data_IF_114008983278
#
_entry.id   IF_114008983278
#
_cell.length_a   1.000
_cell.length_b   1.000
_cell.length_c   1.000
_cell.angle_alpha   90.00
_cell.angle_beta   90.00
_cell.angle_gamma   90.00
#
_symmetry.space_group_name_H-M   'P 1'
#
loop_
_entity.id
_entity.type
_entity.pdbx_description
1 polymer ?
#
# COMPACT_ATOMS: atom_id res chain seq x y z
N UNK A 1 -4.11 19.81 -1.97
CA UNK A 1 -2.64 19.68 -1.49
C UNK A 1 -2.96 17.89 -0.98
N UNK A 2 -1.76 17.07 -1.32
CA UNK A 2 -0.93 16.86 -2.25
C UNK A 2 -0.72 16.68 -3.35
N UNK A 3 0.42 17.22 -4.67
CA UNK A 3 1.03 16.60 -5.75
C UNK A 3 0.64 15.24 -5.48
N UNK A 4 0.73 14.55 -6.69
CA UNK A 4 0.64 13.20 -7.14
C UNK A 4 1.72 12.33 -6.44
N UNK A 5 1.67 11.92 -5.03
CA UNK A 5 2.58 11.09 -4.72
C UNK A 5 2.85 9.96 -4.35
N UNK A 6 3.16 8.95 -5.27
CA UNK A 6 3.28 8.00 -5.21
C UNK A 6 4.35 7.04 -4.66
N UNK A 7 4.31 6.25 -3.42
CA UNK A 7 5.50 5.41 -2.99
C UNK A 7 5.78 4.54 -3.88
N UNK A 8 6.77 4.25 -4.72
CA UNK A 8 7.49 3.69 -5.63
C UNK A 8 8.18 2.11 -5.05
N UNK A 9 7.31 1.03 -5.25
CA UNK A 9 7.93 0.31 -4.59
C UNK A 9 8.24 -0.95 -5.82
N UNK A 10 9.46 -1.47 -5.26
CA UNK A 10 10.63 -2.43 -6.53
C UNK A 10 10.62 -3.84 -5.27
N UNK A 11 9.71 -5.07 -5.75
CA UNK A 11 9.46 -6.14 -5.36
C UNK A 11 10.81 -7.28 -5.86
N UNK A 12 11.69 -7.94 -4.76
CA UNK A 12 12.12 -8.73 -4.79
C UNK A 12 12.36 -9.61 -4.16
N UNK A 13 12.20 -10.64 -5.46
CA UNK A 13 11.34 -12.28 -5.05
C UNK A 13 9.77 -11.97 -5.16
N UNK A 14 9.35 -12.67 -6.16
CA UNK A 14 7.71 -12.38 -6.34
C UNK A 14 7.18 -14.46 -5.91
N UNK A 15 7.01 -14.06 -4.35
CA UNK A 15 6.41 -15.30 -3.69
C UNK A 15 5.49 -14.93 -3.25
N UNK A 16 4.98 -16.00 -1.79
CA UNK A 16 3.96 -15.60 -1.26
C UNK A 16 3.71 -14.37 -1.05
N UNK A 17 4.87 -13.91 -0.13
CA UNK A 17 4.42 -12.11 0.95
C UNK A 17 4.37 -11.21 -0.14
N UNK A 18 5.21 -11.14 -1.11
CA UNK A 18 4.76 -10.51 -2.49
C UNK A 18 3.53 -10.31 -3.15
N UNK A 19 2.87 -11.54 -3.10
CA UNK A 19 1.05 -11.92 -3.34
C UNK A 19 0.41 -11.32 -2.23
N UNK A 20 1.01 -11.66 -0.65
CA UNK A 20 -0.15 -10.92 0.22
C UNK A 20 0.10 -9.77 0.38
N UNK A 21 0.62 -8.70 0.16
CA UNK A 21 1.28 -7.56 0.21
C UNK A 21 0.45 -6.56 -1.18
N UNK A 22 0.41 -7.17 -2.33
CA UNK A 22 -0.03 -6.86 -3.19
C UNK A 22 -1.81 -6.74 -3.26
N UNK A 23 -1.97 -7.95 -2.93
CA UNK A 23 -3.18 -8.00 -2.43
C UNK A 23 -4.11 -7.47 -1.36
N UNK A 24 -3.23 -7.11 -0.32
CA UNK A 24 -3.72 -6.55 1.03
C UNK A 24 -4.06 -4.99 0.39
N UNK A 25 -3.05 -4.51 -0.10
CA UNK A 25 -2.76 -2.76 -0.87
C UNK A 25 -3.85 -2.35 -1.35
N UNK A 26 -4.07 -3.59 -2.98
CA UNK A 26 -5.46 -3.60 -3.39
C UNK A 26 -6.70 -3.70 -2.36
N UNK A 27 -7.04 -4.65 -1.53
CA UNK A 27 -7.77 -4.76 -0.67
C UNK A 27 -8.46 -4.01 0.16
N UNK A 28 -7.33 -2.93 0.62
CA UNK A 28 -7.36 -1.74 1.24
C UNK A 28 -7.45 -0.62 0.65
N UNK A 29 -7.39 -0.18 -0.49
CA UNK A 29 -7.02 0.87 -1.18
C UNK A 29 -8.18 2.13 -1.42
N UNK A 30 -9.42 1.10 -0.60
CA UNK A 30 -10.81 2.38 -0.30
C UNK A 30 -10.68 2.53 1.44
N UNK A 31 -9.65 1.96 1.83
CA UNK A 31 -10.13 1.87 3.11
C UNK A 31 -9.99 3.81 3.86
N UNK A 32 -11.41 4.24 4.98
CA UNK A 32 -10.93 5.40 4.75
C UNK A 32 -9.88 5.44 6.10
N UNK A 33 -8.89 6.97 5.94
CA UNK A 33 -8.44 6.86 7.09
C UNK A 33 -8.47 7.08 8.56
N UNK A 34 -9.59 6.94 8.77
CA UNK A 34 -10.16 6.55 10.53
C UNK A 34 -10.44 5.13 10.35
N UNK A 35 -10.34 4.52 9.52
CA UNK A 35 -10.84 2.80 9.38
C UNK A 35 -9.67 1.99 10.51
N UNK A 36 -10.53 0.80 11.05
CA UNK A 36 -9.41 0.34 12.15
C UNK A 36 -9.58 -1.07 10.59
N UNK A 37 -8.10 -1.22 10.11
CA UNK A 37 -7.74 -2.36 9.76
C UNK A 37 -6.84 -3.27 10.31
N UNK A 38 -7.10 -4.70 10.42
CA UNK A 38 -6.57 -5.60 11.20
C UNK A 38 -5.07 -5.87 10.70
N UNK A 39 -3.71 -5.71 11.21
CA UNK A 39 -2.27 -5.34 11.47
C UNK A 39 -1.75 -4.32 10.47
N UNK A 40 -2.77 -3.01 10.26
CA UNK A 40 -2.05 -1.66 10.06
C UNK A 40 -2.53 -0.62 11.38
N UNK A 41 -0.94 -0.31 11.70
CA UNK A 41 -1.08 0.76 12.57
C UNK A 41 -2.05 2.30 12.13
N UNK A 42 -2.16 2.37 10.81
CA UNK A 42 -2.98 3.64 10.31
C UNK A 42 -3.13 3.19 8.85
N UNK A 43 -4.19 3.89 8.41
CA UNK A 43 -4.66 3.33 7.31
C UNK A 43 -3.90 4.57 6.50
N UNK A 44 -3.74 5.68 6.51
CA UNK A 44 -2.94 6.92 6.18
C UNK A 44 -1.60 7.30 7.14
N UNK A 45 -0.30 7.98 6.73
CA UNK A 45 0.72 7.49 7.40
C UNK A 45 1.30 9.06 6.61
N UNK A 46 1.24 10.44 7.66
CA UNK A 46 1.78 11.44 6.88
C UNK A 46 1.52 11.80 5.34
N UNK A 47 0.51 11.78 4.97
CA UNK A 47 -0.55 11.70 4.14
C UNK A 47 -0.03 10.91 3.24
N UNK A 48 0.68 9.52 3.07
CA UNK A 48 0.18 8.43 2.41
C UNK A 48 -0.82 7.98 2.78
N UNK A 49 -1.86 7.75 2.03
CA UNK A 49 -2.75 6.08 2.23
C UNK A 49 -2.11 5.48 1.33
N UNK A 50 -3.09 3.72 2.05
CA UNK A 50 -2.62 2.44 1.04
C UNK A 50 -2.67 2.70 -0.22
N UNK A 51 -3.11 3.09 -0.61
CA UNK A 51 -3.41 3.58 -2.12
C UNK A 51 -2.33 3.66 -2.81
N UNK A 52 -1.56 4.76 -1.92
CA UNK A 52 -0.22 5.28 -2.99
C UNK A 52 1.04 4.26 -2.89
N UNK A 53 0.86 3.36 -2.31
CA UNK A 53 1.77 2.14 -2.85
C UNK A 53 1.56 2.42 -4.11
N UNK A 54 2.21 2.07 -5.16
CA UNK A 54 2.78 1.79 -6.92
C UNK A 54 3.86 0.78 -6.68
N UNK A 55 2.83 -0.37 -7.06
CA UNK A 55 4.69 -1.72 -7.42
C UNK A 55 5.15 -1.11 -9.07
N UNK A 56 6.26 -0.55 -9.05
CA UNK A 56 6.98 -0.31 -10.74
C UNK A 56 7.87 -0.97 -11.11
N UNK A 57 8.35 -2.20 -9.66
CA UNK A 57 9.04 -3.51 -10.34
C UNK A 57 8.75 -4.32 -9.63
N UNK A 58 9.52 -5.68 -10.47
CA UNK A 58 9.67 -7.06 -9.32
C UNK A 58 10.37 -7.78 -10.12
N UNK A 59 11.37 -8.95 -9.32
CA UNK A 59 12.48 -9.54 -9.98
C UNK A 59 12.28 -10.46 -9.48
#
# INVERSE_FOLDING_TARGET
MSSNKKVRVAVIGVGNCASSLVQGVQYYRDAKPDDFVPGLMHVEMDGYHIHDIEFSAAF
#
